data_IF_225334677697
#
_entry.id   IF_225334677697
#
_cell.length_a   1.000
_cell.length_b   1.000
_cell.length_c   1.000
_cell.angle_alpha   90.00
_cell.angle_beta   90.00
_cell.angle_gamma   90.00
#
_symmetry.space_group_name_H-M   'P 1'
#
loop_
_entity.id
_entity.type
_entity.pdbx_description
1 polymer ?
#
# COMPACT_ATOMS: atom_id res chain seq x y z
N UNK A 1 1.47 7.15 -20.63
CA UNK A 1 0.96 8.11 -19.39
C UNK A 1 1.88 6.75 -18.00
N UNK A 2 3.16 7.40 -17.74
CA UNK A 2 3.47 6.33 -16.60
C UNK A 2 3.40 7.44 -15.10
N UNK A 3 3.61 7.09 -14.27
CA UNK A 3 3.69 7.40 -12.68
C UNK A 3 5.16 7.10 -12.04
N UNK A 4 5.70 7.35 -11.81
CA UNK A 4 6.93 6.85 -11.18
C UNK A 4 6.74 7.72 -9.40
N UNK A 5 7.06 7.14 -8.61
CA UNK A 5 7.11 7.04 -7.25
C UNK A 5 8.12 6.43 -6.62
N UNK A 6 9.07 7.62 -5.85
CA UNK A 6 10.52 6.97 -5.76
C UNK A 6 10.83 7.29 -3.93
N UNK A 7 11.26 6.13 -2.72
CA UNK A 7 10.90 6.91 -1.63
C UNK A 7 11.86 5.82 -0.72
N UNK A 8 12.26 6.40 0.47
CA UNK A 8 12.86 5.11 1.48
C UNK A 8 12.31 4.92 2.46
N UNK A 9 11.94 3.41 2.65
CA UNK A 9 10.86 2.88 3.48
C UNK A 9 11.41 3.51 5.43
N UNK A 10 10.54 3.55 5.64
CA UNK A 10 11.40 3.56 7.57
C UNK A 10 12.20 2.59 8.02
N UNK A 11 12.73 2.72 9.26
CA UNK A 11 13.51 1.69 9.23
C UNK A 11 12.85 0.86 10.63
N UNK A 12 11.79 1.22 10.84
CA UNK A 12 10.69 0.01 11.78
C UNK A 12 9.23 0.70 10.93
N UNK A 13 9.09 -0.14 9.90
CA UNK A 13 7.90 -0.02 9.10
C UNK A 13 6.66 -0.69 10.35
N UNK A 14 5.20 -0.57 10.16
CA UNK A 14 3.82 -1.13 10.56
C UNK A 14 3.02 -1.43 8.75
N UNK A 15 3.20 -0.11 7.97
CA UNK A 15 2.58 -0.10 6.66
C UNK A 15 3.31 0.95 6.09
N UNK A 16 3.22 1.37 4.43
CA UNK A 16 2.48 2.25 4.47
C UNK A 16 1.85 2.29 2.78
N UNK A 17 1.42 3.57 2.30
CA UNK A 17 0.80 3.25 1.45
C UNK A 17 0.79 4.55 0.12
N UNK A 18 0.23 3.99 -1.31
CA UNK A 18 0.46 4.94 -2.18
C UNK A 18 -1.36 5.13 -2.63
N UNK A 19 -1.83 6.07 -2.58
CA UNK A 19 -3.16 6.10 -2.63
C UNK A 19 -3.33 7.16 -4.06
N UNK A 20 -4.12 6.65 -4.96
CA UNK A 20 -4.37 7.35 -6.38
C UNK A 20 -5.71 7.68 -6.35
N UNK A 21 -6.35 8.77 -6.46
CA UNK A 21 -7.83 8.84 -6.19
C UNK A 21 -8.23 10.50 -6.40
N UNK A 22 -9.18 10.92 -6.52
CA UNK A 22 -9.93 12.18 -6.48
C UNK A 22 -10.12 13.15 -5.38
N UNK A 23 -10.14 12.50 -4.31
CA UNK A 23 -10.20 12.96 -3.12
C UNK A 23 -9.56 11.65 -1.93
N UNK A 24 -9.11 12.12 -0.65
CA UNK A 24 -9.03 11.21 0.51
C UNK A 24 -10.47 10.29 1.09
N UNK A 25 -11.50 10.60 0.48
CA UNK A 25 -12.60 10.05 0.50
C UNK A 25 -13.26 8.94 -1.20
N UNK A 26 -12.01 9.32 -1.70
CA UNK A 26 -12.65 8.25 -3.70
C UNK A 26 -11.28 8.27 -4.01
N UNK A 27 -10.77 6.60 -3.97
CA UNK A 27 -9.30 5.88 -4.19
C UNK A 27 -9.12 5.46 -5.00
N UNK A 28 -9.41 5.20 -6.41
CA UNK A 28 -8.94 4.60 -6.96
C UNK A 28 -8.64 3.38 -7.19
N UNK A 29 -6.91 3.94 -6.65
CA UNK A 29 -6.28 2.48 -6.30
C UNK A 29 -5.89 3.03 -4.55
N UNK A 30 -5.87 2.15 -4.38
CA UNK A 30 -4.92 2.00 -2.68
C UNK A 30 -3.99 0.88 -2.70
N UNK A 31 -2.74 1.42 -2.67
CA UNK A 31 -1.48 -0.16 -2.44
C UNK A 31 -1.15 0.37 -1.40
N UNK A 32 -1.26 -0.97 -1.13
CA UNK A 32 -0.75 -0.82 0.61
C UNK A 32 0.06 -1.45 1.21
N UNK A 33 1.59 -2.09 1.29
CA UNK A 33 2.60 -3.25 1.41
C UNK A 33 2.09 -2.98 3.03
N UNK A 34 2.10 -4.23 3.54
CA UNK A 34 1.83 -4.74 5.22
C UNK A 34 3.22 -5.33 5.38
N UNK A 35 4.25 -4.94 6.34
CA UNK A 35 5.13 -5.52 6.69
C UNK A 35 4.44 -6.61 7.97
N UNK A 36 4.01 -5.83 9.02
CA UNK A 36 2.68 -6.54 10.29
C UNK A 36 1.97 -5.54 10.36
N UNK A 37 0.69 -5.64 9.96
CA UNK A 37 -0.48 -4.91 10.48
C UNK A 37 -1.66 -5.67 10.41
N UNK A 38 -2.17 -6.16 11.61
CA UNK A 38 -3.46 -7.39 11.90
C UNK A 38 -2.69 -8.30 11.90
N UNK A 39 -3.62 -9.26 11.07
CA UNK A 39 -3.53 -10.23 10.40
C UNK A 39 -2.16 -10.43 9.80
N UNK A 40 -1.73 -9.48 8.68
CA UNK A 40 -1.18 -9.63 7.32
C UNK A 40 -0.06 -9.52 7.73
N UNK A 41 1.14 -10.27 7.15
CA UNK A 41 2.63 -10.00 7.61
C UNK A 41 3.76 -9.99 6.25
N UNK A 42 4.14 -9.03 5.86
CA UNK A 42 4.83 -9.21 4.67
C UNK A 42 4.06 -9.22 3.23
N UNK A 43 2.54 -8.44 3.35
CA UNK A 43 1.82 -8.41 2.32
C UNK A 43 1.16 -7.57 1.52
N UNK A 44 1.54 -7.40 0.09
CA UNK A 44 0.28 -6.12 -0.59
C UNK A 44 -0.80 -6.43 -0.50
N UNK A 45 -1.51 -5.55 -0.15
CA UNK A 45 -3.22 -5.32 0.05
C UNK A 45 -3.12 -4.10 -1.12
N UNK A 46 -4.10 -4.47 -1.97
CA UNK A 46 -4.44 -3.55 -2.67
C UNK A 46 -6.25 -3.23 -2.95
N UNK A 47 -6.93 -2.52 -2.69
CA UNK A 47 -8.09 -2.29 -2.49
C UNK A 47 -8.57 -0.67 -3.42
N UNK A 48 -9.73 -0.36 -3.60
CA UNK A 48 -10.67 1.23 -3.88
C UNK A 48 -11.38 1.68 -2.66
N UNK A 49 -11.58 2.73 -2.65
CA UNK A 49 -12.54 3.70 -1.67
C UNK A 49 -13.34 4.22 -2.60
N UNK A 50 -14.60 4.30 -2.34
CA UNK A 50 -15.96 4.59 -2.92
C UNK A 50 -16.95 4.31 -2.25
N UNK A 51 -17.32 5.49 -1.24
CA UNK A 51 -18.43 5.52 0.02
C UNK A 51 -17.77 4.60 0.49
N UNK A 52 -16.90 3.89 1.06
CA UNK A 52 -16.61 2.58 1.31
C UNK A 52 -15.30 1.76 1.26
N UNK A 53 -14.65 0.94 1.63
CA UNK A 53 -13.34 0.51 1.54
C UNK A 53 -14.33 -1.14 0.51
N UNK A 54 -13.76 -1.35 -0.71
CA UNK A 54 -14.13 -2.44 -1.36
C UNK A 54 -13.60 -3.42 -1.10
N UNK A 55 -13.42 -4.94 -1.63
CA UNK A 55 -12.93 -6.17 -1.74
C UNK A 55 -11.31 -5.65 -1.81
N UNK A 56 -10.76 -6.49 -0.71
CA UNK A 56 -9.25 -6.73 -0.95
C UNK A 56 -8.79 -7.80 -1.30
N UNK A 57 -7.58 -7.10 -2.50
CA UNK A 57 -6.90 -7.79 -3.02
C UNK A 57 -5.87 -8.18 -2.56
N UNK A 58 -5.40 -9.38 -2.17
CA UNK A 58 -4.27 -9.79 -1.20
C UNK A 58 -2.44 -10.38 -2.58
N UNK A 59 -1.71 -9.71 -2.37
CA UNK A 59 -0.51 -10.27 -3.01
C UNK A 59 0.66 -10.61 -1.98
N UNK A 60 0.93 -11.86 -1.96
CA UNK A 60 2.54 -12.55 -1.37
C UNK A 60 3.89 -12.13 -1.67
N UNK A 61 4.05 -11.46 -2.86
CA UNK A 61 5.41 -11.09 -3.44
C UNK A 61 5.93 -9.80 -2.37
N UNK A 62 6.17 -9.89 -2.27
CA UNK A 62 6.17 -8.50 -1.22
C UNK A 62 8.12 -8.13 -0.98
N UNK A 63 8.24 -7.19 -2.05
CA UNK A 63 10.12 -6.83 -2.58
C UNK A 63 10.03 -5.71 -1.91
N UNK A 64 9.62 -5.51 -0.54
CA UNK A 64 10.10 -4.21 0.13
C UNK A 64 10.45 -4.93 1.60
N UNK A 65 11.66 -3.44 1.78
CA UNK A 65 12.69 -3.91 3.06
C UNK A 65 13.01 -3.01 3.88
N UNK A 66 12.52 -3.05 5.06
CA UNK A 66 12.35 -1.71 6.36
C UNK A 66 14.01 -1.37 5.57
N UNK A 67 14.21 0.17 5.70
CA UNK A 67 14.72 1.28 5.73
C UNK A 67 15.53 1.14 4.32
N UNK A 68 15.16 0.57 3.38
CA UNK A 68 15.28 0.77 2.27
C UNK A 68 14.94 1.92 0.68
N UNK A 69 15.18 1.47 -0.05
CA UNK A 69 14.79 2.59 -0.94
C UNK A 69 13.59 1.67 -1.76
N UNK A 70 12.86 2.41 -2.65
CA UNK A 70 12.14 1.87 -3.35
C UNK A 70 11.79 2.45 -4.55
#
# INVERSE_FOLDING_TARGET
MHLTVIGVIKPDPVRFSINVGHSESDIGMHFNPRFNYSVDRNTIIMNSLKGGWQEEVKDSNFPFHAGQGV
#
